data_IF_587605257531
#
_entry.id   IF_587605257531
#
_cell.length_a   1.000
_cell.length_b   1.000
_cell.length_c   1.000
_cell.angle_alpha   90.00
_cell.angle_beta   90.00
_cell.angle_gamma   90.00
#
_symmetry.space_group_name_H-M   'P 1'
#
loop_
_entity.id
_entity.type
_entity.pdbx_description
1 polymer ?
#
# COMPACT_ATOMS: atom_id res chain seq x y z
N UNK A 1 56.04 -33.49 -2.46
CA UNK A 1 56.78 -33.07 -3.78
C UNK A 1 55.85 -33.32 -5.02
N UNK A 2 55.80 -32.41 -5.64
CA UNK A 2 55.73 -32.10 -7.10
C UNK A 2 53.85 -31.28 -7.16
N UNK A 3 53.40 -30.62 -7.72
CA UNK A 3 52.54 -29.93 -8.39
C UNK A 3 52.48 -31.08 -9.94
N UNK A 4 51.38 -30.71 -10.06
CA UNK A 4 50.65 -30.20 -11.14
C UNK A 4 49.77 -30.86 -12.36
N UNK A 5 48.66 -29.30 -11.94
CA UNK A 5 47.67 -29.39 -14.10
C UNK A 5 46.47 -29.81 -13.23
N UNK A 6 45.10 -28.63 -12.81
CA UNK A 6 44.71 -27.94 -13.68
C UNK A 6 44.18 -28.16 -15.38
N UNK A 7 43.01 -28.70 -15.61
CA UNK A 7 42.53 -28.32 -16.53
C UNK A 7 40.83 -28.44 -16.66
N UNK A 8 40.21 -27.84 -16.21
CA UNK A 8 39.43 -26.96 -16.96
C UNK A 8 38.20 -27.98 -17.78
N UNK A 9 36.84 -27.73 -17.17
CA UNK A 9 35.56 -28.60 -17.72
C UNK A 9 34.43 -26.74 -17.35
N UNK A 10 34.44 -26.36 -17.77
CA UNK A 10 33.05 -25.28 -17.78
C UNK A 10 32.21 -26.05 -18.56
N UNK A 11 31.28 -26.85 -17.98
CA UNK A 11 29.82 -27.24 -18.51
C UNK A 11 29.14 -25.92 -18.78
N UNK A 12 29.42 -25.61 -20.43
CA UNK A 12 28.73 -24.94 -21.18
C UNK A 12 27.60 -25.46 -21.27
N UNK A 13 26.45 -25.27 -20.25
CA UNK A 13 25.36 -26.24 -20.95
C UNK A 13 24.01 -24.88 -22.03
N UNK A 14 25.17 -25.37 -23.49
CA UNK A 14 24.54 -24.82 -24.77
C UNK A 14 22.89 -24.97 -24.68
N UNK A 15 21.67 -24.52 -23.84
CA UNK A 15 20.35 -24.48 -24.65
C UNK A 15 19.98 -24.30 -25.76
N UNK A 16 20.72 -25.40 -26.64
CA UNK A 16 20.09 -25.17 -28.01
C UNK A 16 18.49 -24.93 -28.50
N UNK A 17 17.62 -23.82 -28.25
CA UNK A 17 16.78 -23.74 -28.45
C UNK A 17 16.65 -23.51 -29.91
N UNK A 18 16.21 -24.97 -30.56
CA UNK A 18 15.33 -25.61 -31.81
C UNK A 18 14.02 -24.16 -31.90
N UNK A 19 14.25 -23.76 -32.82
CA UNK A 19 12.90 -22.85 -33.11
C UNK A 19 12.66 -23.60 -33.96
N UNK A 20 11.31 -24.30 -33.91
CA UNK A 20 10.44 -25.04 -34.73
C UNK A 20 9.80 -23.94 -35.51
N UNK A 21 10.09 -23.56 -36.71
CA UNK A 21 9.88 -22.47 -37.47
C UNK A 21 8.28 -23.21 -38.08
N UNK A 22 7.43 -22.76 -37.70
CA UNK A 22 5.90 -22.69 -38.26
C UNK A 22 5.73 -21.17 -38.84
N UNK A 23 5.71 -21.05 -40.19
CA UNK A 23 5.28 -20.11 -40.81
C UNK A 23 4.12 -19.63 -40.34
N UNK A 24 3.53 -18.16 -39.97
CA UNK A 24 2.76 -17.37 -40.73
C UNK A 24 3.38 -15.42 -40.13
N UNK A 25 3.16 -15.44 -41.17
CA UNK A 25 3.86 -13.71 -40.69
C UNK A 25 5.28 -12.85 -39.90
N UNK A 26 5.81 -12.54 -40.10
CA UNK A 26 6.91 -11.97 -39.34
C UNK A 26 6.73 -11.06 -38.23
N UNK A 27 6.28 -11.73 -37.18
CA UNK A 27 5.81 -10.91 -35.47
C UNK A 27 7.03 -10.58 -34.77
N UNK A 28 8.12 -9.37 -35.07
CA UNK A 28 9.26 -8.87 -34.06
C UNK A 28 8.89 -8.61 -33.38
N UNK A 29 8.79 -8.80 -32.16
CA UNK A 29 8.42 -8.50 -30.76
C UNK A 29 9.46 -7.80 -30.18
N UNK A 30 9.12 -6.15 -29.95
CA UNK A 30 10.36 -5.45 -28.95
C UNK A 30 10.51 -5.74 -27.66
N UNK A 31 11.60 -5.87 -27.22
CA UNK A 31 11.75 -6.08 -25.57
C UNK A 31 11.66 -4.72 -24.62
N UNK A 32 10.87 -4.28 -23.82
CA UNK A 32 10.70 -3.45 -23.42
C UNK A 32 11.97 -3.10 -22.17
N UNK A 33 13.17 -2.22 -22.54
CA UNK A 33 14.48 -2.12 -21.94
C UNK A 33 14.38 -0.55 -20.81
N UNK A 34 14.70 -0.73 -19.51
CA UNK A 34 14.10 -0.08 -18.24
C UNK A 34 12.89 0.93 -18.60
N UNK A 35 11.97 -0.04 -19.11
CA UNK A 35 10.42 0.30 -19.03
C UNK A 35 10.29 1.02 -20.42
N UNK A 36 11.22 1.15 -21.31
CA UNK A 36 11.25 1.86 -22.62
C UNK A 36 11.23 1.17 -23.61
N UNK A 37 10.45 1.38 -24.54
CA UNK A 37 10.86 0.11 -25.97
C UNK A 37 9.87 1.35 -27.06
N UNK A 38 10.55 1.44 -28.12
CA UNK A 38 9.73 1.99 -29.69
C UNK A 38 9.27 0.92 -30.51
N UNK A 39 8.15 0.64 -31.30
CA UNK A 39 8.16 0.05 -32.20
C UNK A 39 6.92 0.32 -33.21
N UNK A 40 7.12 -0.13 -34.42
CA UNK A 40 6.33 0.47 -35.32
C UNK A 40 5.21 -0.56 -36.58
N UNK A 41 4.42 -0.52 -36.83
CA UNK A 41 4.22 -0.60 -37.94
C UNK A 41 3.88 0.39 -39.20
N UNK A 42 3.01 0.24 -40.47
CA UNK A 42 2.97 0.58 -41.49
C UNK A 42 2.15 2.17 -41.26
N UNK A 43 1.03 2.22 -40.62
CA UNK A 43 0.65 3.71 -40.09
C UNK A 43 0.96 4.20 -39.01
N UNK A 44 1.39 3.07 -37.60
CA UNK A 44 1.15 3.54 -36.55
C UNK A 44 3.16 3.54 -35.81
N UNK A 45 3.39 4.65 -35.21
CA UNK A 45 4.81 4.02 -34.58
C UNK A 45 4.12 4.27 -32.86
N UNK A 46 4.50 3.16 -32.21
CA UNK A 46 4.09 3.27 -30.81
C UNK A 46 5.23 3.04 -29.71
N UNK A 47 5.58 4.39 -28.41
CA UNK A 47 6.59 4.09 -28.05
C UNK A 47 5.78 3.40 -26.55
N UNK A 48 6.52 2.84 -25.57
CA UNK A 48 6.28 2.59 -24.17
C UNK A 48 7.07 3.71 -23.25
N UNK A 49 6.28 4.82 -23.22
CA UNK A 49 7.44 5.35 -22.68
C UNK A 49 7.79 4.94 -21.33
N UNK A 50 6.97 4.33 -20.27
CA UNK A 50 6.94 4.05 -18.72
C UNK A 50 6.41 2.72 -19.13
N UNK A 51 6.79 1.54 -17.59
CA UNK A 51 6.05 0.43 -17.29
C UNK A 51 6.58 0.20 -16.08
N UNK A 52 5.42 0.33 -15.29
CA UNK A 52 5.61 0.85 -13.50
C UNK A 52 4.68 -0.39 -13.36
N UNK A 53 4.39 -0.69 -12.06
CA UNK A 53 3.89 -1.24 -10.69
C UNK A 53 3.23 0.13 -10.25
N UNK A 54 2.22 -0.31 -9.95
CA UNK A 54 1.76 0.97 -9.32
C UNK A 54 0.39 0.00 -7.93
N UNK A 55 -0.24 1.06 -7.04
CA UNK A 55 -1.59 0.64 -6.37
C UNK A 55 -2.33 0.63 -7.11
N UNK A 56 -3.53 0.26 -7.02
CA UNK A 56 -4.61 0.21 -7.48
C UNK A 56 -5.14 1.81 -6.78
N UNK A 57 -6.14 2.79 -8.02
CA UNK A 57 -6.25 4.00 -7.86
C UNK A 57 -7.37 3.64 -6.84
N UNK A 58 -7.59 4.84 -6.23
CA UNK A 58 -8.68 4.98 -4.81
C UNK A 58 -10.08 5.26 -5.59
N UNK A 59 -11.12 5.12 -4.84
CA UNK A 59 -12.70 5.30 -5.65
C UNK A 59 -13.44 4.38 -5.75
N UNK A 60 -14.64 4.54 -5.50
CA UNK A 60 -16.11 3.82 -5.44
C UNK A 60 -16.35 2.91 -6.23
N UNK A 61 -15.96 2.71 -7.53
CA UNK A 61 -16.28 1.16 -8.70
C UNK A 61 -15.38 1.01 -8.72
N UNK A 62 -15.25 -0.77 -9.00
CA UNK A 62 -14.39 -1.58 -9.40
C UNK A 62 -13.71 -2.20 -8.43
N UNK A 63 -14.24 -3.40 -7.79
CA UNK A 63 -12.98 -3.50 -6.76
C UNK A 63 -11.62 -4.60 -7.26
N UNK A 64 -10.74 -3.71 -7.60
CA UNK A 64 -9.42 -4.58 -7.83
C UNK A 64 -9.43 -5.47 -6.74
N UNK A 65 -9.32 -6.58 -6.89
CA UNK A 65 -8.73 -7.65 -6.30
C UNK A 65 -7.29 -7.96 -6.10
N UNK A 66 -6.47 -7.38 -6.71
CA UNK A 66 -5.23 -7.14 -6.85
C UNK A 66 -4.26 -6.08 -6.02
N UNK A 67 -3.13 -6.56 -5.45
CA UNK A 67 -2.38 -5.82 -4.86
C UNK A 67 -1.61 -4.72 -5.66
N UNK A 68 -1.57 -5.22 -6.89
CA UNK A 68 -0.82 -4.18 -7.86
C UNK A 68 -1.63 -3.76 -8.99
N UNK A 69 -1.15 -2.99 -10.23
CA UNK A 69 -1.38 -3.33 -11.12
C UNK A 69 -0.65 -2.03 -12.33
N UNK A 70 -0.49 -3.10 -13.22
CA UNK A 70 0.60 -2.61 -14.17
C UNK A 70 0.42 -1.24 -15.01
N UNK A 71 1.12 -0.28 -15.04
CA UNK A 71 0.62 1.09 -15.58
C UNK A 71 1.65 1.35 -16.84
N UNK A 72 1.26 1.52 -18.21
CA UNK A 72 2.03 1.96 -18.58
C UNK A 72 1.72 3.27 -19.31
N UNK A 73 2.75 4.01 -19.68
CA UNK A 73 2.64 5.14 -20.59
C UNK A 73 3.13 5.16 -21.70
N UNK A 74 2.10 5.08 -22.71
CA UNK A 74 2.12 4.76 -23.70
C UNK A 74 2.29 6.12 -25.07
N UNK A 75 2.75 6.39 -26.13
CA UNK A 75 2.74 7.68 -26.76
C UNK A 75 2.44 6.77 -28.10
N UNK A 76 1.42 7.54 -29.02
CA UNK A 76 1.44 7.15 -30.56
C UNK A 76 1.73 8.23 -31.71
N UNK A 77 2.30 7.74 -32.33
CA UNK A 77 2.60 8.88 -33.69
C UNK A 77 1.95 8.13 -34.79
N UNK A 78 0.93 9.38 -35.56
CA UNK A 78 0.28 8.75 -37.18
C UNK A 78 1.53 9.00 -38.11
N UNK A 79 1.85 7.92 -38.54
CA UNK A 79 2.94 8.28 -39.98
C UNK A 79 2.17 7.77 -41.32
N UNK A 80 0.88 7.50 -41.24
CA UNK A 80 -0.03 7.43 -42.39
C UNK A 80 -0.63 8.53 -43.08
N UNK A 81 -1.21 8.85 -44.05
CA UNK A 81 -2.13 9.37 -44.78
C UNK A 81 -3.08 9.70 -44.64
N UNK A 82 -3.71 8.94 -43.61
CA UNK A 82 -5.31 9.24 -43.40
C UNK A 82 -5.29 9.52 -41.55
N UNK A 83 -6.29 9.81 -41.50
CA UNK A 83 -6.44 10.10 -39.93
C UNK A 83 -7.00 8.40 -39.19
N UNK A 84 -6.35 8.40 -38.09
CA UNK A 84 -5.60 7.02 -37.46
C UNK A 84 -6.97 7.42 -36.10
N UNK A 85 -7.38 6.30 -36.09
CA UNK A 85 -8.60 6.18 -34.41
C UNK A 85 -7.01 5.70 -33.86
N UNK A 86 -7.09 5.91 -32.62
CA UNK A 86 -6.77 5.63 -31.03
C UNK A 86 -7.49 5.25 -30.01
N UNK A 87 -7.34 4.38 -29.40
CA UNK A 87 -7.94 3.76 -28.58
C UNK A 87 -7.65 2.76 -27.66
N UNK A 88 -7.81 3.19 -26.05
CA UNK A 88 -7.28 2.29 -25.28
C UNK A 88 -7.97 0.51 -25.29
N UNK A 89 -8.85 0.54 -26.20
CA UNK A 89 -9.69 -0.82 -26.67
C UNK A 89 -7.86 -1.61 -27.70
N UNK A 90 -7.76 -0.47 -28.60
CA UNK A 90 -6.57 -1.34 -29.67
C UNK A 90 -5.38 -2.40 -28.71
N UNK A 91 -5.24 -1.52 -27.43
CA UNK A 91 -4.08 -2.20 -26.60
C UNK A 91 -5.26 -3.39 -25.65
N UNK A 92 -3.99 -4.82 -25.57
CA UNK A 92 -4.03 -5.97 -25.10
C UNK A 92 -3.04 -6.54 -24.22
N UNK A 93 -3.07 -6.65 -22.95
CA UNK A 93 -2.36 -7.10 -22.38
C UNK A 93 -2.04 -8.63 -22.06
N UNK A 94 -1.42 -9.32 -22.33
CA UNK A 94 -1.20 -10.80 -22.14
C UNK A 94 -0.11 -11.22 -21.27
N UNK A 95 -0.09 -12.32 -20.04
CA UNK A 95 0.48 -13.27 -19.82
C UNK A 95 0.37 -14.68 -19.81
N UNK A 96 1.92 -14.94 -20.89
CA UNK A 96 1.60 -16.23 -21.71
C UNK A 96 0.14 -15.91 -23.36
N UNK A 97 -0.80 -16.83 -22.93
CA UNK A 97 -1.51 -16.94 -23.66
C UNK A 97 -3.03 -16.14 -22.88
N UNK A 98 -2.58 -15.98 -21.46
CA UNK A 98 -3.79 -15.49 -20.98
C UNK A 98 -4.11 -13.78 -20.82
N UNK A 99 -5.39 -13.15 -21.44
CA UNK A 99 -5.42 -11.95 -21.22
C UNK A 99 -5.74 -11.09 -20.21
N UNK A 100 -4.89 -10.24 -20.17
CA UNK A 100 -5.22 -9.50 -18.59
C UNK A 100 -6.20 -8.36 -18.61
N UNK A 101 -6.98 -8.49 -17.73
CA UNK A 101 -8.24 -7.51 -17.41
C UNK A 101 -7.55 -6.63 -17.88
N UNK A 102 -7.88 -5.24 -18.28
CA UNK A 102 -8.49 -3.76 -18.71
C UNK A 102 -8.58 -2.77 -17.39
N UNK A 103 -7.81 -2.53 -16.36
CA UNK A 103 -8.65 -1.67 -15.52
C UNK A 103 -8.68 -0.06 -15.98
N UNK A 104 -9.80 -0.45 -16.00
CA UNK A 104 -10.63 1.43 -16.51
C UNK A 104 -11.38 1.95 -15.13
N UNK A 105 -10.33 3.10 -15.07
CA UNK A 105 -10.98 3.89 -13.83
C UNK A 105 -10.81 5.71 -14.67
N UNK A 106 -11.08 6.46 -14.19
CA UNK A 106 -11.16 7.74 -14.50
C UNK A 106 -9.87 8.39 -13.65
N UNK A 107 -8.88 8.47 -14.93
CA UNK A 107 -7.66 9.58 -14.54
C UNK A 107 -7.75 10.31 -15.70
N UNK A 108 -7.01 11.26 -15.47
CA UNK A 108 -6.58 12.44 -16.32
C UNK A 108 -6.04 12.41 -17.47
N UNK A 109 -4.79 11.08 -16.96
CA UNK A 109 -3.92 11.56 -18.28
C UNK A 109 -4.20 10.10 -18.89
N UNK A 110 -5.04 9.07 -18.43
CA UNK A 110 -5.78 7.98 -19.10
C UNK A 110 -5.72 8.19 -20.71
N UNK A 111 -5.70 7.25 -21.71
CA UNK A 111 -5.55 7.24 -23.23
C UNK A 111 -7.47 7.05 -23.50
N UNK A 112 -7.89 8.25 -24.27
CA UNK A 112 -8.50 8.58 -24.86
C UNK A 112 -9.25 7.59 -26.12
N UNK A 113 -10.42 7.72 -26.60
CA UNK A 113 -10.74 7.60 -27.84
C UNK A 113 -10.15 9.08 -28.47
N UNK A 114 -9.25 9.04 -29.75
CA UNK A 114 -9.30 10.25 -30.02
C UNK A 114 -9.11 9.71 -31.39
N UNK A 115 -8.95 10.63 -32.61
CA UNK A 115 -9.00 10.71 -34.33
C UNK A 115 -7.71 11.31 -34.02
N UNK A 116 -6.62 10.82 -34.43
CA UNK A 116 -4.93 11.36 -34.77
C UNK A 116 -4.80 11.84 -35.96
N UNK A 117 -4.64 13.34 -36.55
CA UNK A 117 -4.41 13.46 -37.88
C UNK A 117 -3.06 13.20 -38.29
N UNK A 118 -2.67 12.47 -39.37
CA UNK A 118 -1.37 12.67 -40.25
C UNK A 118 -0.32 13.52 -39.44
N UNK A 119 1.19 12.78 -39.19
CA UNK A 119 1.98 13.33 -38.68
C UNK A 119 1.63 13.78 -37.12
N UNK A 120 0.27 13.62 -36.70
CA UNK A 120 0.18 14.08 -35.00
C UNK A 120 0.61 13.26 -34.09
N UNK A 121 0.90 13.47 -33.02
CA UNK A 121 1.55 12.42 -31.60
C UNK A 121 0.00 12.51 -30.88
N UNK A 122 -0.52 11.81 -29.60
CA UNK A 122 -0.78 11.64 -28.53
C UNK A 122 -0.18 10.83 -27.59
N UNK A 123 -0.06 10.90 -26.26
CA UNK A 123 0.20 10.30 -25.38
C UNK A 123 -1.11 10.19 -24.31
N UNK A 124 -1.17 8.71 -23.83
CA UNK A 124 -1.75 8.56 -22.74
C UNK A 124 -1.39 7.20 -21.83
N UNK A 125 -2.12 7.19 -20.26
CA UNK A 125 -1.72 6.10 -19.38
C UNK A 125 -3.03 4.63 -19.88
N UNK A 126 -2.11 3.54 -19.87
CA UNK A 126 -2.73 2.28 -19.90
C UNK A 126 -2.44 1.56 -18.68
N UNK A 127 -3.96 1.05 -17.98
CA UNK A 127 -3.89 0.33 -16.46
C UNK A 127 -4.33 -1.29 -16.77
N UNK A 128 -3.70 -2.60 -16.30
CA UNK A 128 -4.26 -3.59 -16.03
C UNK A 128 -3.91 -4.30 -15.11
N UNK A 129 -5.31 -4.96 -14.99
CA UNK A 129 -4.78 -6.24 -13.24
C UNK A 129 -3.64 -7.17 -13.93
N UNK A 130 -3.03 -7.52 -13.25
CA UNK A 130 -2.15 -8.23 -13.49
C UNK A 130 -2.05 -9.56 -12.03
N UNK A 131 -1.53 -10.78 -12.56
CA UNK A 131 -0.44 -11.90 -11.49
C UNK A 131 0.73 -11.61 -11.70
N UNK A 132 1.24 -11.89 -10.23
CA UNK A 132 2.38 -12.05 -10.75
C UNK A 132 3.16 -13.22 -11.48
N UNK A 133 3.96 -13.11 -12.38
CA UNK A 133 4.34 -13.37 -13.67
C UNK A 133 6.05 -12.65 -13.58
N UNK A 134 6.68 -13.63 -14.57
CA UNK A 134 8.16 -13.66 -15.19
C UNK A 134 8.23 -12.23 -16.38
N UNK A 135 6.98 -12.40 -17.07
CA UNK A 135 7.08 -11.54 -18.47
C UNK A 135 5.19 -11.14 -18.48
N UNK A 136 5.11 -10.23 -19.57
CA UNK A 136 4.08 -9.79 -20.07
C UNK A 136 4.60 -9.36 -21.58
N UNK A 137 3.03 -9.45 -21.87
CA UNK A 137 2.99 -8.76 -23.56
C UNK A 137 2.23 -8.09 -23.93
N UNK A 138 2.53 -6.61 -24.04
CA UNK A 138 1.69 -5.66 -24.50
C UNK A 138 1.31 -5.34 -26.02
N UNK A 139 0.23 -5.39 -26.31
CA UNK A 139 -0.32 -5.72 -28.01
C UNK A 139 -1.06 -4.85 -28.17
N UNK A 140 -0.35 -4.14 -29.57
CA UNK A 140 -1.24 -2.99 -30.63
C UNK A 140 -2.14 -3.58 -31.39
N UNK A 141 -3.14 -3.42 -32.00
CA UNK A 141 -3.84 -4.24 -32.84
C UNK A 141 -4.89 -3.48 -33.14
N UNK A 142 -4.77 -2.75 -35.18
CA UNK A 142 -5.81 -2.20 -35.16
C UNK A 142 -6.95 -3.25 -35.54
N UNK A 143 -7.46 -4.39 -35.51
CA UNK A 143 -8.18 -5.10 -36.32
C UNK A 143 -9.72 -4.71 -36.34
N UNK A 144 -10.02 -4.23 -34.46
CA UNK A 144 -11.11 -3.64 -34.28
C UNK A 144 -11.85 -2.42 -34.98
N UNK A 145 -10.71 -1.58 -35.84
CA UNK A 145 -10.97 -0.31 -36.47
C UNK A 145 -10.55 -0.07 -37.79
N UNK A 146 -9.88 -1.21 -38.40
CA UNK A 146 -9.30 -1.58 -39.79
C UNK A 146 -10.61 -1.44 -40.71
N UNK A 147 -10.62 -1.29 -41.69
CA UNK A 147 -11.82 -1.28 -42.86
C UNK A 147 -11.27 -3.13 -43.47
N UNK A 148 -12.23 -3.24 -43.90
CA UNK A 148 -12.49 -4.97 -44.33
C UNK A 148 -11.17 -5.49 -45.00
N UNK A 149 -10.82 -4.37 -45.88
CA UNK A 149 -9.60 -4.74 -47.08
C UNK A 149 -8.41 -4.20 -46.80
N UNK A 150 -8.21 -3.74 -45.39
CA UNK A 150 -6.72 -3.22 -45.07
C UNK A 150 -6.53 -4.48 -44.24
N UNK A 151 -5.01 -4.30 -44.30
CA UNK A 151 -4.16 -5.72 -43.56
C UNK A 151 -4.12 -4.93 -42.07
N UNK A 152 -4.08 -6.33 -41.06
CA UNK A 152 -4.41 -5.93 -39.81
C UNK A 152 -2.66 -5.40 -39.27
N UNK A 153 -2.86 -4.10 -38.68
CA UNK A 153 -1.64 -3.87 -37.96
C UNK A 153 -1.25 -4.63 -36.83
N UNK A 154 -0.37 -4.86 -36.21
CA UNK A 154 -0.07 -5.39 -34.69
C UNK A 154 1.48 -4.91 -34.36
N UNK A 155 1.12 -4.53 -33.24
CA UNK A 155 3.16 -4.04 -33.01
C UNK A 155 2.86 -4.61 -31.63
N UNK A 156 3.94 -5.55 -31.04
CA UNK A 156 4.04 -6.48 -30.06
C UNK A 156 5.25 -5.81 -28.84
N UNK A 157 4.84 -5.48 -28.04
CA UNK A 157 5.91 -5.33 -26.78
C UNK A 157 6.29 -6.39 -25.63
N UNK A 158 7.31 -6.60 -25.62
CA UNK A 158 7.58 -7.64 -24.75
C UNK A 158 8.19 -7.40 -23.13
N UNK A 159 7.21 -7.63 -22.29
CA UNK A 159 8.10 -6.92 -21.14
C UNK A 159 8.38 -7.80 -19.72
N UNK A 160 9.60 -7.22 -19.14
CA UNK A 160 10.46 -8.48 -18.12
C UNK A 160 10.31 -7.68 -16.88
N UNK A 161 9.43 -8.48 -16.07
CA UNK A 161 9.33 -7.99 -14.59
C UNK A 161 10.40 -7.32 -14.07
N UNK A 162 11.44 -8.16 -13.89
CA UNK A 162 12.56 -7.75 -13.41
C UNK A 162 12.94 -6.21 -13.70
N UNK A 163 12.90 -6.03 -14.98
CA UNK A 163 13.25 -4.59 -15.19
C UNK A 163 12.47 -3.44 -14.85
N UNK A 164 10.46 -3.95 -14.79
CA UNK A 164 9.49 -3.03 -14.13
C UNK A 164 9.71 -2.97 -12.36
N UNK A 165 10.26 -4.15 -12.01
CA UNK A 165 10.51 -3.53 -11.00
C UNK A 165 11.64 -2.85 -10.44
N UNK A 166 12.53 -2.74 -10.69
CA UNK A 166 13.49 -1.52 -11.17
C UNK A 166 13.02 0.07 -11.26
N UNK A 167 12.02 -0.06 -11.94
CA UNK A 167 11.90 1.74 -12.13
C UNK A 167 10.38 1.37 -11.20
N UNK A 168 9.87 0.53 -10.35
CA UNK A 168 8.86 0.57 -9.73
C UNK A 168 9.02 1.27 -8.13
N UNK A 169 8.47 2.35 -8.17
CA UNK A 169 8.57 3.41 -6.74
C UNK A 169 7.98 1.87 -5.44
N UNK A 170 8.48 2.41 -4.56
CA UNK A 170 8.65 1.93 -2.98
C UNK A 170 6.65 2.00 -2.76
N UNK A 171 6.23 1.18 -2.82
CA UNK A 171 4.29 1.06 -2.78
C UNK A 171 4.77 1.71 -1.69
N UNK A 172 5.18 0.25 -0.63
CA UNK A 172 4.59 0.28 0.38
C UNK A 172 4.99 1.23 1.53
N UNK A 173 6.09 2.30 1.26
CA UNK A 173 6.46 3.35 2.13
C UNK A 173 5.67 3.78 2.94
N UNK A 174 4.45 4.49 2.58
CA UNK A 174 3.37 4.76 3.40
C UNK A 174 3.20 4.58 4.82
N UNK A 175 2.93 2.80 4.67
CA UNK A 175 2.74 1.63 5.57
C UNK A 175 4.23 1.89 5.80
N UNK A 176 5.16 1.93 6.05
CA UNK A 176 6.49 1.88 6.72
C UNK A 176 6.47 3.75 7.64
N UNK A 177 5.98 3.95 7.61
CA UNK A 177 5.87 5.43 7.89
C UNK A 177 4.73 5.26 9.12
N UNK A 178 3.07 4.44 9.13
CA UNK A 178 2.61 4.71 9.59
C UNK A 178 2.73 3.74 10.59
N UNK A 179 3.70 2.63 10.30
CA UNK A 179 4.28 1.60 11.34
C UNK A 179 5.22 1.82 12.05
N UNK A 180 6.07 2.86 11.76
CA UNK A 180 7.08 4.11 12.29
C UNK A 180 6.12 4.83 13.38
N UNK A 181 5.20 5.41 13.16
CA UNK A 181 3.77 6.35 13.98
C UNK A 181 3.28 5.36 15.44
N UNK A 182 3.35 4.22 14.80
CA UNK A 182 2.18 3.33 15.87
C UNK A 182 3.50 2.77 16.69
N UNK A 183 4.63 2.15 16.32
CA UNK A 183 6.00 1.75 17.02
C UNK A 183 6.89 2.72 17.86
N UNK A 184 6.71 3.94 17.47
CA UNK A 184 6.78 4.98 18.42
C UNK A 184 5.83 5.05 19.75
N UNK A 185 5.07 5.28 19.20
CA UNK A 185 3.57 5.34 20.49
C UNK A 185 3.78 4.48 21.26
N UNK A 186 3.52 2.88 20.65
CA UNK A 186 2.98 1.57 21.79
C UNK A 186 4.17 0.84 21.93
N UNK A 187 5.38 0.80 20.86
CA UNK A 187 6.50 -0.07 21.05
C UNK A 187 8.13 0.56 21.42
N UNK A 188 7.64 1.48 21.98
CA UNK A 188 9.06 2.47 22.07
C UNK A 188 10.07 2.40 21.31
N UNK A 189 9.92 1.91 19.25
CA UNK A 189 11.15 1.71 18.81
C UNK A 189 10.33 3.30 17.73
N UNK A 190 11.47 3.11 16.96
CA UNK A 190 11.43 3.57 15.23
C UNK A 190 11.06 5.15 15.78
N UNK A 191 11.34 6.08 16.86
CA UNK A 191 11.27 7.04 16.75
C UNK A 191 11.92 8.03 16.24
N UNK A 192 13.33 7.75 16.18
CA UNK A 192 14.26 8.60 15.03
C UNK A 192 13.83 8.15 13.48
N UNK A 193 13.40 6.99 13.65
CA UNK A 193 12.88 7.12 11.64
C UNK A 193 11.44 7.53 11.50
N UNK A 194 10.82 7.95 12.44
CA UNK A 194 9.56 9.24 12.39
C UNK A 194 10.27 10.43 11.50
N UNK A 195 11.64 11.00 12.18
CA UNK A 195 12.26 11.84 11.43
C UNK A 195 12.55 12.01 9.98
N UNK A 196 13.25 10.38 9.63
CA UNK A 196 13.49 10.50 8.35
C UNK A 196 12.10 10.46 7.06
N UNK A 197 11.17 9.18 7.67
CA UNK A 197 10.21 9.07 6.74
C UNK A 197 9.10 10.09 6.86
N UNK A 198 9.08 10.99 7.79
CA UNK A 198 7.75 11.50 7.80
C UNK A 198 8.37 13.13 7.77
N UNK A 199 9.72 13.42 8.15
CA UNK A 199 10.02 15.16 8.51
C UNK A 199 9.91 15.87 9.55
N UNK A 200 8.65 15.01 10.63
CA UNK A 200 8.63 15.41 11.73
C UNK A 200 9.31 14.43 12.86
N UNK A 201 9.48 15.67 13.92
CA UNK A 201 9.66 15.22 15.07
C UNK A 201 9.27 13.96 16.02
N UNK A 202 9.92 13.11 15.99
CA UNK A 202 9.37 11.78 16.66
C UNK A 202 9.14 11.77 17.60
N UNK A 203 10.19 12.92 18.76
CA UNK A 203 10.03 13.07 20.30
C UNK A 203 8.94 13.88 20.56
N UNK A 204 8.63 15.09 19.50
CA UNK A 204 7.44 15.50 20.06
C UNK A 204 6.31 15.06 19.60
N UNK A 205 6.29 14.16 18.52
CA UNK A 205 5.07 13.69 18.00
C UNK A 205 4.55 12.48 19.67
N UNK A 206 5.10 12.06 19.55
CA UNK A 206 5.37 11.00 20.90
C UNK A 206 4.81 11.47 22.30
N UNK A 207 5.24 12.83 22.57
CA UNK A 207 4.90 13.50 23.71
C UNK A 207 3.64 14.20 23.35
N UNK A 208 3.43 14.71 22.57
CA UNK A 208 1.59 15.37 22.36
C UNK A 208 1.02 13.90 22.60
N UNK A 209 0.79 12.70 21.78
CA UNK A 209 -0.07 11.99 21.79
C UNK A 209 0.19 11.31 23.43
N UNK A 210 0.89 11.07 23.88
CA UNK A 210 1.13 10.92 25.63
C UNK A 210 0.32 11.57 26.28
N UNK A 211 0.34 12.70 26.30
CA UNK A 211 -0.44 14.33 26.46
C UNK A 211 -2.19 14.18 25.93
N UNK A 212 -2.48 13.73 24.73
CA UNK A 212 -3.81 13.54 24.63
C UNK A 212 -4.36 12.83 25.33
N UNK A 213 -3.69 11.41 25.27
CA UNK A 213 -3.89 9.87 26.03
C UNK A 213 -4.32 10.79 27.38
N UNK A 214 -3.30 11.28 28.09
CA UNK A 214 -3.67 11.82 29.46
C UNK A 214 -4.81 12.90 29.40
N UNK A 215 -4.89 13.66 28.94
CA UNK A 215 -6.00 14.48 28.36
C UNK A 215 -7.51 13.76 28.58
N UNK A 216 -7.97 12.67 27.65
CA UNK A 216 -8.70 11.46 27.62
C UNK A 216 -8.88 10.80 29.02
N UNK A 217 -8.04 10.16 29.26
CA UNK A 217 -8.08 9.77 30.71
C UNK A 217 -8.42 10.66 32.17
N UNK A 218 -8.14 11.83 31.65
CA UNK A 218 -8.35 12.50 33.01
C UNK A 218 -9.74 12.97 32.91
N UNK A 219 -10.09 12.96 31.53
CA UNK A 219 -11.50 13.74 31.35
C UNK A 219 -12.37 12.95 31.53
N UNK A 220 -12.53 11.09 31.12
CA UNK A 220 -13.25 9.87 31.07
C UNK A 220 -13.06 9.56 32.74
N UNK A 221 -12.21 9.99 33.55
CA UNK A 221 -12.05 9.83 35.20
C UNK A 221 -13.12 10.77 36.00
N UNK A 222 -13.49 12.22 35.05
CA UNK A 222 -13.36 13.30 35.45
C UNK A 222 -12.65 13.75 36.64
N UNK A 223 -11.23 13.65 35.99
CA UNK A 223 -9.91 14.12 36.97
C UNK A 223 -10.33 13.01 38.55
N UNK A 224 -10.78 11.99 38.22
CA UNK A 224 -10.20 11.02 39.41
C UNK A 224 -9.35 10.32 39.69
N UNK A 225 -8.00 10.28 38.56
CA UNK A 225 -6.93 9.88 39.01
C UNK A 225 -5.88 11.02 39.28
N UNK A 226 -5.04 10.46 39.40
CA UNK A 226 -3.53 11.48 39.50
C UNK A 226 -2.65 11.17 38.73
N UNK A 227 -1.86 12.24 38.38
CA UNK A 227 -0.93 11.73 37.25
C UNK A 227 0.21 10.45 37.27
N UNK A 228 0.52 10.40 38.65
CA UNK A 228 1.25 9.12 38.98
C UNK A 228 0.36 7.80 38.74
N UNK A 229 -0.95 7.73 38.90
CA UNK A 229 -1.67 6.52 38.44
C UNK A 229 -2.28 6.29 36.90
N UNK A 230 -2.22 7.81 36.57
CA UNK A 230 -2.50 8.10 34.84
C UNK A 230 -0.40 7.05 34.36
N UNK A 231 0.49 7.56 35.05
CA UNK A 231 1.51 7.18 34.10
C UNK A 231 2.21 5.18 34.57
N UNK A 232 1.22 5.03 35.57
CA UNK A 232 1.53 3.62 36.08
C UNK A 232 0.48 3.00 35.25
N UNK A 233 -0.44 3.31 34.65
CA UNK A 233 -1.92 2.98 33.58
C UNK A 233 -1.48 3.22 32.18
N UNK A 234 -0.61 3.94 31.49
CA UNK A 234 0.10 4.29 30.57
C UNK A 234 1.11 3.15 30.19
N UNK A 235 2.21 3.36 31.63
CA UNK A 235 3.14 2.33 31.10
C UNK A 235 2.62 0.89 31.35
N UNK A 236 1.90 0.17 31.89
CA UNK A 236 1.18 -0.89 31.96
C UNK A 236 0.36 -0.98 31.12
N UNK A 237 0.15 -0.67 30.17
CA UNK A 237 -1.09 -0.90 28.91
C UNK A 237 -0.12 -1.18 28.21
N UNK A 238 0.99 0.16 27.51
CA UNK A 238 2.00 0.04 26.72
C UNK A 238 2.98 -1.48 26.77
N UNK A 239 3.10 -2.26 28.00
CA UNK A 239 3.59 -2.91 28.53
C UNK A 239 3.17 -3.95 27.92
N UNK A 240 1.83 -4.41 27.92
CA UNK A 240 0.54 -5.53 27.79
C UNK A 240 0.68 -5.38 26.33
N UNK A 241 0.32 -4.30 25.64
CA UNK A 241 0.57 -4.56 23.93
C UNK A 241 1.55 -4.87 22.98
N UNK A 242 2.94 -4.19 23.84
CA UNK A 242 3.66 -4.81 23.29
C UNK A 242 4.09 -6.24 23.50
N UNK A 243 3.68 -7.07 24.84
CA UNK A 243 3.30 -8.29 25.00
C UNK A 243 2.27 -8.96 23.88
N UNK A 244 0.84 -8.21 23.49
CA UNK A 244 0.25 -9.41 23.35
C UNK A 244 -0.18 -9.32 21.74
N UNK A 245 -0.67 -7.87 21.52
CA UNK A 245 -1.08 -7.31 20.40
C UNK A 245 -0.09 -7.54 19.35
N UNK A 246 -0.43 -7.08 18.08
CA UNK A 246 0.45 -7.35 17.02
C UNK A 246 -0.72 -6.72 15.98
N UNK A 247 0.30 -6.36 14.75
CA UNK A 247 -0.75 -5.41 14.04
C UNK A 247 0.20 -5.31 12.52
N UNK A 248 -0.40 -5.42 11.24
CA UNK A 248 0.14 -5.34 10.15
C UNK A 248 -0.62 -4.21 9.73
N UNK A 249 0.67 -3.50 8.53
CA UNK A 249 0.23 -2.42 7.69
C UNK A 249 0.39 -2.74 6.54
N UNK A 250 -0.49 -2.47 5.67
CA UNK A 250 -0.59 -2.20 4.19
C UNK A 250 -0.55 -1.70 2.91
N UNK A 251 -0.36 -0.70 2.56
CA UNK A 251 -0.64 0.45 1.35
C UNK A 251 -1.63 -0.22 0.46
N UNK A 252 -2.93 -0.04 0.33
CA UNK A 252 -3.85 -0.78 -0.53
C UNK A 252 -4.49 0.03 -1.93
N UNK A 253 -4.40 1.70 -1.92
CA UNK A 253 -4.71 2.11 -2.87
C UNK A 253 -4.04 3.42 -2.94
N UNK A 254 -4.35 4.14 -4.30
CA UNK A 254 -3.35 5.23 -4.64
C UNK A 254 -4.53 6.05 -5.12
N UNK A 255 -4.09 7.84 -4.74
CA UNK A 255 -4.52 9.19 -5.16
C UNK A 255 -3.71 10.21 -5.74
N UNK A 256 -3.46 9.71 -7.27
CA UNK A 256 -1.88 9.98 -7.53
C UNK A 256 -1.91 11.53 -7.70
N UNK A 257 -3.10 11.88 -8.07
CA UNK A 257 -3.70 13.45 -8.73
C UNK A 257 -3.75 14.70 -6.91
N UNK A 258 -4.33 13.41 -6.22
CA UNK A 258 -3.58 14.12 -4.65
C UNK A 258 -2.76 14.25 -4.11
N UNK A 259 -1.72 13.59 -4.43
CA UNK A 259 -0.65 13.06 -3.52
C UNK A 259 -0.58 11.86 -2.58
N UNK A 260 -1.84 11.01 -2.48
CA UNK A 260 -2.01 10.33 -1.14
C UNK A 260 -2.20 9.23 -1.55
N UNK A 261 -2.30 7.91 -0.56
CA UNK A 261 -2.09 6.89 -0.34
C UNK A 261 -3.12 6.12 1.02
N UNK A 262 -3.77 5.39 0.20
CA UNK A 262 -4.78 4.42 1.57
C UNK A 262 -4.05 3.60 1.95
N UNK A 263 -3.30 3.51 3.47
CA UNK A 263 -2.55 2.45 4.22
C UNK A 263 -4.08 1.71 4.48
N UNK A 264 -3.67 -0.02 5.21
CA UNK A 264 -4.50 -0.61 5.46
C UNK A 264 -3.78 -0.87 6.79
N UNK A 265 -4.42 -0.71 8.15
CA UNK A 265 -4.01 -0.82 9.62
C UNK A 265 -4.87 -2.13 9.87
N UNK A 266 -4.33 -3.74 9.72
CA UNK A 266 -4.76 -4.57 10.71
C UNK A 266 -4.61 -4.74 11.96
N UNK A 267 -5.21 -4.96 12.88
CA UNK A 267 -5.23 -4.86 14.51
C UNK A 267 -5.32 -5.95 15.08
N UNK A 268 -5.35 -7.02 16.13
CA UNK A 268 -5.93 -7.68 16.71
C UNK A 268 -5.86 -6.91 18.47
N UNK A 269 -7.07 -6.27 19.00
CA UNK A 269 -7.52 -5.01 19.54
C UNK A 269 -7.35 -5.91 21.03
N UNK A 270 -6.59 -5.45 22.06
CA UNK A 270 -6.72 -5.28 23.62
C UNK A 270 -8.53 -5.93 23.97
N UNK A 271 -9.13 -6.75 24.45
CA UNK A 271 -10.53 -6.69 25.29
C UNK A 271 -10.75 -6.23 26.15
N UNK A 272 -10.53 -4.92 26.81
CA UNK A 272 -10.53 -4.54 27.85
C UNK A 272 -11.74 -4.37 28.54
N UNK A 273 -13.09 -4.61 27.71
CA UNK A 273 -14.10 -4.97 28.50
C UNK A 273 -13.97 -6.22 29.22
N UNK A 274 -13.60 -6.95 28.85
CA UNK A 274 -13.41 -8.81 29.53
C UNK A 274 -12.98 -8.45 30.96
N UNK A 275 -12.00 -7.38 31.83
CA UNK A 275 -11.88 -7.01 32.60
C UNK A 275 -13.42 -6.51 33.48
N UNK A 276 -14.13 -6.05 33.17
CA UNK A 276 -15.23 -5.45 33.54
C UNK A 276 -15.85 -6.32 34.77
N UNK A 277 -16.14 -7.36 34.40
CA UNK A 277 -16.61 -8.34 35.42
C UNK A 277 -15.65 -8.46 36.53
N UNK A 278 -14.21 -8.70 36.46
CA UNK A 278 -13.51 -8.77 37.42
C UNK A 278 -13.57 -7.60 38.37
N UNK A 279 -13.64 -6.16 37.89
CA UNK A 279 -13.49 -4.92 38.75
C UNK A 279 -14.70 -4.81 39.35
N UNK A 280 -15.94 -5.10 38.44
CA UNK A 280 -16.99 -4.89 39.30
C UNK A 280 -17.42 -5.80 40.51
N UNK A 281 -16.54 -6.99 40.77
CA UNK A 281 -16.50 -7.88 41.83
C UNK A 281 -15.65 -7.37 43.10
N UNK A 282 -14.69 -6.77 42.36
CA UNK A 282 -13.69 -5.95 43.46
C UNK A 282 -14.34 -4.52 43.96
N UNK A 283 -15.36 -4.25 43.17
CA UNK A 283 -15.80 -2.72 43.72
C UNK A 283 -16.82 -3.43 44.57
N UNK A 284 -17.46 -4.74 44.67
CA UNK A 284 -18.37 -4.90 45.66
C UNK A 284 -17.72 -5.74 46.93
N UNK A 285 -16.28 -6.05 46.60
CA UNK A 285 -15.44 -6.46 47.82
C UNK A 285 -15.20 -5.03 48.67
N UNK A 286 -14.88 -4.09 48.38
CA UNK A 286 -14.09 -3.03 48.55
C UNK A 286 -15.62 -2.46 49.47
N UNK A 287 -16.65 -2.15 48.88
CA UNK A 287 -17.69 -1.81 49.50
C UNK A 287 -18.23 -2.85 50.96
N UNK A 288 -17.90 -4.32 50.59
CA UNK A 288 -18.42 -4.63 51.80
C UNK A 288 -17.37 -5.08 52.84
N UNK A 289 -16.15 -4.77 52.86
CA UNK A 289 -14.86 -4.78 53.52
C UNK A 289 -15.25 -3.41 54.93
N UNK A 290 -15.47 -2.17 53.62
CA UNK A 290 -15.33 -0.88 53.97
C UNK A 290 -16.79 -0.25 53.84
N UNK A 291 -17.57 -0.72 54.63
CA UNK A 291 -18.78 0.27 54.52
C UNK A 291 -19.03 1.65 54.88
N UNK A 292 -19.25 2.60 54.01
CA UNK A 292 -19.46 4.12 53.80
C UNK A 292 -17.56 4.80 53.34
N UNK A 293 -17.09 3.56 52.58
CA UNK A 293 -15.96 4.36 52.23
C UNK A 293 -16.01 5.01 51.23
N UNK A 294 -15.26 6.42 51.36
CA UNK A 294 -15.20 7.42 50.32
C UNK A 294 -15.19 7.44 48.68
N UNK A 295 -15.88 7.58 47.88
CA UNK A 295 -15.99 7.85 46.83
C UNK A 295 -14.91 7.94 45.88
N UNK A 296 -13.98 8.97 46.12
CA UNK A 296 -13.01 9.11 45.60
C UNK A 296 -11.75 7.82 45.74
N UNK A 297 -11.89 6.99 47.29
CA UNK A 297 -11.01 6.23 47.82
C UNK A 297 -11.44 4.88 47.35
N UNK A 298 -12.48 4.78 47.03
CA UNK A 298 -12.96 3.63 46.17
C UNK A 298 -12.55 3.33 44.65
N UNK A 299 -13.20 4.68 44.10
CA UNK A 299 -12.58 4.88 42.72
C UNK A 299 -11.26 4.66 42.37
N UNK A 300 -9.91 5.27 43.48
CA UNK A 300 -8.63 4.99 43.60
C UNK A 300 -8.04 3.79 43.61
N UNK A 301 -8.76 2.99 44.47
CA UNK A 301 -8.26 1.41 44.91
C UNK A 301 -9.03 0.93 43.44
N UNK A 302 -10.08 1.11 43.12
CA UNK A 302 -10.71 0.47 42.09
C UNK A 302 -9.52 0.38 40.68
N UNK A 303 -9.21 1.87 40.36
CA UNK A 303 -8.42 2.04 39.27
C UNK A 303 -6.93 1.37 39.67
N UNK A 304 -6.45 1.24 41.03
CA UNK A 304 -5.30 0.61 40.86
C UNK A 304 -5.16 -0.83 40.67
N UNK A 305 -6.28 -1.59 41.22
CA UNK A 305 -6.62 -2.75 40.48
C UNK A 305 -6.74 -3.07 38.99
N UNK A 306 -7.64 -2.31 38.42
CA UNK A 306 -7.77 -2.20 37.44
C UNK A 306 -6.62 -2.04 36.70
N UNK A 307 -5.71 -1.45 36.74
CA UNK A 307 -3.97 -1.58 36.41
C UNK A 307 -3.09 -2.88 36.75
N UNK A 308 -3.53 -3.35 38.00
CA UNK A 308 -2.78 -5.02 38.48
C UNK A 308 -3.87 -6.25 37.58
N UNK A 309 -4.96 -5.96 36.75
CA UNK A 309 -5.17 -6.79 36.23
C UNK A 309 -5.33 -6.70 34.41
N UNK A 310 -4.66 -5.52 33.72
CA UNK A 310 -4.42 -4.88 32.52
C UNK A 310 -3.94 -6.60 32.05
N UNK A 311 -2.47 -7.31 32.27
CA UNK A 311 -2.29 -8.50 32.09
C UNK A 311 -2.70 -9.49 31.65
N UNK A 312 -4.58 -9.49 32.08
CA UNK A 312 -5.13 -10.62 32.30
C UNK A 312 -6.58 -10.54 30.80
N UNK A 313 -6.45 -9.07 30.50
CA UNK A 313 -6.81 -8.67 29.25
C UNK A 313 -6.22 -10.05 28.13
N UNK A 314 -7.41 -10.27 27.41
CA UNK A 314 -7.44 -11.31 26.42
C UNK A 314 -6.85 -10.01 24.71
N UNK A 315 -6.19 -11.06 23.82
CA UNK A 315 -6.48 -10.45 22.14
C UNK A 315 -7.82 -10.82 21.61
N UNK A 316 -8.70 -10.01 21.06
CA UNK A 316 -9.69 -10.22 20.07
C UNK A 316 -9.53 -11.23 18.98
N UNK A 317 -10.06 -12.56 18.63
CA UNK A 317 -9.87 -13.36 17.91
C UNK A 317 -10.19 -12.68 16.29
N UNK A 318 -11.10 -11.66 16.26
CA UNK A 318 -11.40 -11.12 15.15
C UNK A 318 -10.59 -9.72 15.13
N UNK A 319 -9.99 -9.60 13.59
CA UNK A 319 -9.16 -8.44 13.54
C UNK A 319 -10.35 -6.97 12.89
N UNK A 320 -9.66 -5.84 13.36
CA UNK A 320 -10.00 -4.50 13.52
C UNK A 320 -9.44 -4.23 12.06
N UNK A 321 -9.70 -3.67 11.13
CA UNK A 321 -9.47 -2.93 10.19
C UNK A 321 -9.62 -1.77 9.75
N UNK A 322 -8.64 -0.81 9.74
CA UNK A 322 -8.87 0.77 9.91
C UNK A 322 -7.69 1.16 8.87
N UNK A 323 -8.41 2.00 7.74
CA UNK A 323 -8.22 2.65 6.54
C UNK A 323 -7.54 4.18 6.82
N UNK A 324 -6.32 4.13 6.48
CA UNK A 324 -5.58 5.63 7.09
C UNK A 324 -4.95 6.28 5.88
N UNK A 325 -5.24 7.46 5.49
CA UNK A 325 -4.74 8.22 4.74
C UNK A 325 -3.52 8.62 4.54
N UNK A 326 -2.49 8.56 4.03
CA UNK A 326 -1.31 8.83 4.16
C UNK A 326 -1.15 9.68 3.07
N UNK A 327 -0.51 10.94 2.87
CA UNK A 327 -0.50 11.95 2.38
C UNK A 327 1.24 12.39 2.06
N UNK A 328 2.20 12.64 0.49
CA UNK A 328 3.03 12.98 0.26
C UNK A 328 3.42 14.51 0.68
N UNK A 329 4.86 14.43 1.42
CA UNK A 329 5.02 15.67 2.40
C UNK A 329 6.00 16.09 1.35
N UNK A 330 6.98 15.53 1.46
CA UNK A 330 8.39 16.01 0.88
C UNK A 330 8.57 15.13 -0.13
N UNK A 331 9.98 14.83 -0.71
CA UNK A 331 10.12 13.84 -2.33
C UNK A 331 9.90 12.17 -2.27
N UNK A 332 10.82 11.72 -0.62
CA UNK A 332 10.01 10.81 0.06
C UNK A 332 9.44 10.34 1.44
N UNK A 333 8.96 11.49 1.51
CA UNK A 333 8.59 11.80 3.24
C UNK A 333 6.68 11.61 2.89
N UNK A 334 6.13 11.01 3.97
CA UNK A 334 4.77 10.79 4.25
C UNK A 334 4.27 11.10 5.38
N UNK A 335 2.82 11.54 5.71
CA UNK A 335 2.39 11.96 7.10
C UNK A 335 0.74 11.56 6.63
N UNK A 336 0.28 11.44 7.92
CA UNK A 336 -1.26 11.46 7.93
C UNK A 336 -1.76 12.32 6.99
N UNK A 337 -2.57 12.38 6.49
CA UNK A 337 -3.72 13.30 5.16
C UNK A 337 -4.05 14.04 6.09
N UNK A 338 -3.77 15.49 6.13
CA UNK A 338 -4.49 16.57 6.63
C UNK A 338 -6.24 16.92 6.66
N UNK A 339 -6.45 16.33 5.53
CA UNK A 339 -7.77 16.25 5.30
C UNK A 339 -8.38 15.60 6.37
N UNK A 340 -7.87 14.13 6.77
CA UNK A 340 -8.68 13.72 7.57
C UNK A 340 -7.82 13.40 8.68
N UNK A 341 -6.74 13.70 9.46
CA UNK A 341 -6.54 14.07 10.55
C UNK A 341 -5.57 15.55 11.07
N UNK A 342 -6.04 15.94 11.40
CA UNK A 342 -5.91 17.65 11.87
C UNK A 342 -5.03 17.87 13.10
N UNK A 343 -4.90 16.90 13.98
CA UNK A 343 -4.17 17.01 14.82
C UNK A 343 -4.43 15.85 15.89
N UNK A 344 -3.61 15.19 17.21
CA UNK A 344 -3.36 14.51 17.75
C UNK A 344 -4.86 13.75 18.36
N UNK A 345 -5.95 14.08 18.54
CA UNK A 345 -7.50 13.70 18.91
C UNK A 345 -7.88 12.63 17.81
N UNK A 346 -7.38 12.96 16.18
CA UNK A 346 -7.55 12.50 15.19
C UNK A 346 -6.58 11.16 15.31
N UNK A 347 -5.29 11.30 15.64
CA UNK A 347 -4.46 9.89 15.58
C UNK A 347 -4.78 8.94 16.65
N UNK A 348 -5.16 9.75 18.15
CA UNK A 348 -5.75 9.03 19.12
C UNK A 348 -7.24 8.07 18.68
N UNK A 349 -7.82 8.80 17.67
CA UNK A 349 -9.03 7.42 16.93
C UNK A 349 -8.33 6.44 16.55
N UNK A 350 -7.55 6.51 15.83
CA UNK A 350 -6.92 5.43 14.63
C UNK A 350 -5.70 4.65 15.66
N UNK A 351 -5.03 5.05 16.56
CA UNK A 351 -4.40 4.21 18.10
C UNK A 351 -5.46 3.49 18.54
N UNK A 352 -6.57 4.19 19.14
CA UNK A 352 -7.96 3.47 20.03
C UNK A 352 -8.30 2.36 18.91
N UNK A 353 -8.17 1.61 17.62
CA UNK A 353 -8.32 0.46 17.10
C UNK A 353 -6.95 -0.95 17.86
N UNK A 354 -6.39 0.08 18.59
CA UNK A 354 -5.59 -0.91 19.58
C UNK A 354 -6.10 -1.92 20.27
N UNK A 355 -7.57 -1.01 21.11
CA UNK A 355 -8.29 -1.17 22.50
C UNK A 355 -9.69 -1.38 21.66
N UNK A 356 -10.39 -2.75 22.78
CA UNK A 356 -11.74 -2.55 22.04
C UNK A 356 -12.09 -2.60 23.94
N UNK A 357 -13.02 -1.68 24.05
CA UNK A 357 -13.50 -1.28 25.35
C UNK A 357 -14.53 -2.08 25.68
#
# INVERSE_FOLDING_TARGET
MKLRNIFMFCFLFIFTLTIVTGCSSSQTSTTVKNGKASSSSKNVEIEVENAEYVLPLNGSMGGINKDKVLKFKVSLKNKGDKMLEISPYLFTLYQGDEKMKKYDKADSDKLRLIELEPGKKTSGILYYEVNKASSYELVYSNEETKKRDEETEKVSFKIDTQEIEKNTKDLNKPAEVLKAYINAVYYDKDIDKINKLSGEDGKQFTQNIQQEFKKDAMSSTHNGISDQEFESYYKKLKSVLQEKVTFKVKSVASSPEEDKVEVELKVKPLLLSELQPKLNKENERLLKETPGIEQSKLFSQSFSYFISILPEAKVSDKEKVIKVEMERYGKEQWRFSKDKVNDSEDVMEIMGGFLKQ
#
